data_IF_386828587896
#
_entry.id   IF_386828587896
#
_cell.length_a   1.000
_cell.length_b   1.000
_cell.length_c   1.000
_cell.angle_alpha   90.00
_cell.angle_beta   90.00
_cell.angle_gamma   90.00
#
_symmetry.space_group_name_H-M   'P 1'
#
loop_
_entity.id
_entity.type
_entity.pdbx_description
1 polymer ?
#
# COMPACT_ATOMS: atom_id res chain seq x y z
N UNK A 1 14.13 9.11 2.42
CA UNK A 1 13.99 8.25 3.26
C UNK A 1 13.08 8.21 3.49
N UNK A 2 12.63 6.70 3.79
CA UNK A 2 11.14 6.42 4.32
C UNK A 2 11.11 6.26 5.71
N UNK A 3 9.85 6.63 6.61
CA UNK A 3 9.49 6.32 7.43
C UNK A 3 8.37 5.43 7.91
N UNK A 4 9.40 3.85 8.10
CA UNK A 4 8.33 2.92 8.32
C UNK A 4 8.34 2.73 9.81
N UNK A 5 6.85 2.87 10.32
CA UNK A 5 6.69 2.41 11.80
C UNK A 5 6.94 1.15 11.95
N UNK A 6 7.70 1.25 13.19
CA UNK A 6 8.21 -0.36 13.30
C UNK A 6 7.20 -1.00 13.77
N UNK A 7 6.26 -0.71 14.35
CA UNK A 7 5.13 -1.42 13.99
C UNK A 7 4.50 -1.98 13.01
N UNK A 8 4.74 -1.69 11.79
CA UNK A 8 4.64 -2.28 10.45
C UNK A 8 5.03 -3.40 9.95
N UNK A 9 4.41 -4.25 9.40
CA UNK A 9 4.74 -5.23 8.69
C UNK A 9 4.99 -4.70 7.30
N UNK A 10 6.10 -4.79 6.68
CA UNK A 10 6.52 -4.80 5.24
C UNK A 10 7.01 -5.95 4.96
N UNK A 11 6.86 -6.52 3.77
CA UNK A 11 7.14 -8.01 2.83
C UNK A 11 8.59 -7.09 2.62
N UNK A 12 9.51 -7.64 2.95
CA UNK A 12 10.66 -7.87 1.87
C UNK A 12 10.73 -7.92 0.15
N UNK A 13 9.59 -8.39 -0.28
CA UNK A 13 9.28 -8.45 -1.79
C UNK A 13 8.79 -7.13 -2.17
N UNK A 14 8.35 -6.40 -1.52
CA UNK A 14 7.31 -4.78 -1.69
C UNK A 14 8.42 -3.94 -1.82
N UNK A 15 8.25 -3.14 -2.81
CA UNK A 15 8.66 -1.93 -3.28
C UNK A 15 8.42 -0.83 -2.84
N UNK A 16 8.91 -0.07 -2.27
CA UNK A 16 8.80 0.78 -1.30
C UNK A 16 9.87 2.10 -1.66
N UNK A 17 8.88 3.35 -1.95
CA UNK A 17 9.56 4.34 -3.02
C UNK A 17 10.43 5.56 -1.48
N UNK A 18 11.23 6.72 -2.24
CA UNK A 18 11.45 7.48 -1.24
C UNK A 18 10.42 8.55 -0.70
N UNK A 19 10.55 8.66 0.48
CA UNK A 19 10.07 9.78 1.45
C UNK A 19 8.75 8.87 1.40
N UNK A 20 8.52 8.18 1.37
CA UNK A 20 6.89 7.05 1.97
C UNK A 20 6.92 7.10 3.57
N UNK A 21 5.55 7.13 3.82
CA UNK A 21 5.67 7.12 5.28
C UNK A 21 4.71 5.63 5.40
N UNK A 22 4.85 4.90 6.31
CA UNK A 22 3.94 3.81 6.75
C UNK A 22 3.68 3.87 8.36
N UNK A 23 2.19 3.86 8.54
CA UNK A 23 2.27 4.02 9.94
C UNK A 23 1.64 2.86 10.72
N UNK A 24 1.44 2.66 12.11
CA UNK A 24 2.03 1.43 12.35
C UNK A 24 0.43 0.18 12.31
N UNK A 25 0.37 -1.23 12.21
CA UNK A 25 -0.14 -2.04 12.27
C UNK A 25 -0.86 -2.16 10.58
N UNK A 26 0.11 -1.61 10.10
CA UNK A 26 0.19 -1.75 8.78
C UNK A 26 0.88 -2.83 8.07
N UNK A 27 0.17 -3.71 6.87
CA UNK A 27 0.53 -4.53 5.98
C UNK A 27 1.09 -4.29 5.04
N UNK A 28 1.69 -4.46 4.55
CA UNK A 28 1.87 -4.34 2.73
C UNK A 28 3.03 -5.64 2.51
N UNK A 29 2.08 -6.32 1.49
CA UNK A 29 2.42 -7.81 1.04
C UNK A 29 3.12 -7.75 -0.05
N UNK A 30 3.68 -8.68 -0.63
CA UNK A 30 4.50 -9.22 -1.11
C UNK A 30 3.82 -8.87 -2.67
N UNK A 31 4.78 -8.25 -3.68
CA UNK A 31 3.99 -7.61 -4.91
C UNK A 31 3.30 -6.51 -4.61
N UNK A 32 3.69 -5.58 -3.95
CA UNK A 32 3.10 -4.28 -3.32
C UNK A 32 3.95 -3.31 -4.16
N UNK A 33 3.54 -2.16 -4.82
CA UNK A 33 4.70 -1.48 -5.25
C UNK A 33 4.14 0.01 -4.58
N UNK A 34 4.86 0.88 -3.55
CA UNK A 34 4.72 2.20 -3.16
C UNK A 34 5.02 3.04 -4.06
N UNK A 35 4.51 4.07 -4.22
CA UNK A 35 6.07 5.01 -5.01
C UNK A 35 6.05 6.24 -4.44
N UNK A 36 6.79 7.10 -4.96
CA UNK A 36 7.48 8.26 -3.89
C UNK A 36 6.12 9.25 -3.17
N UNK A 37 6.64 9.62 -1.79
CA UNK A 37 5.97 10.38 -1.45
C UNK A 37 4.51 10.19 -0.81
N UNK A 38 4.37 8.70 -0.66
CA UNK A 38 3.05 8.29 -0.15
C UNK A 38 2.75 8.51 0.88
N UNK A 39 1.53 8.81 1.31
CA UNK A 39 1.31 8.02 2.89
C UNK A 39 0.37 7.59 3.45
N UNK A 40 0.88 6.18 4.11
CA UNK A 40 -0.04 5.31 4.11
C UNK A 40 0.12 5.13 6.15
N UNK A 41 -1.63 5.67 6.15
CA UNK A 41 -2.08 5.69 7.37
C UNK A 41 -2.03 4.44 8.38
N UNK A 42 -2.50 4.42 9.85
CA UNK A 42 -2.17 3.29 10.51
C UNK A 42 -2.97 2.04 10.04
N UNK A 43 -3.05 1.13 10.35
CA UNK A 43 -3.64 -0.39 9.79
C UNK A 43 -4.25 -0.36 8.55
N UNK A 44 -3.30 -0.16 7.64
CA UNK A 44 -3.81 -0.33 6.31
C UNK A 44 -3.08 -1.49 5.67
N UNK A 45 -3.91 -2.52 4.56
CA UNK A 45 -3.51 -3.77 4.11
C UNK A 45 -3.32 -3.29 2.72
N UNK A 46 -2.37 -3.63 2.21
CA UNK A 46 -2.22 -3.90 1.17
C UNK A 46 -1.62 -4.80 0.39
N UNK A 47 -2.19 -5.44 -0.31
CA UNK A 47 -2.09 -6.57 -0.44
C UNK A 47 -1.68 -6.85 -2.14
N UNK A 48 -1.33 -8.03 -2.81
CA UNK A 48 -0.25 -8.28 -3.72
C UNK A 48 -0.51 -7.52 -5.12
N UNK A 49 0.55 -7.18 -6.43
CA UNK A 49 -0.31 -6.47 -7.30
C UNK A 49 -0.92 -5.01 -7.17
N UNK A 50 -0.59 -4.54 -6.11
CA UNK A 50 -1.00 -3.50 -5.99
C UNK A 50 0.46 -2.29 -5.81
N UNK A 51 -0.35 -1.64 -7.16
CA UNK A 51 0.64 -0.15 -7.10
C UNK A 51 0.03 0.97 -6.72
N UNK A 52 0.60 1.71 -6.08
CA UNK A 52 -0.07 2.84 -4.97
C UNK A 52 1.09 3.95 -5.82
N UNK A 53 0.58 4.95 -6.45
CA UNK A 53 0.98 6.13 -7.27
C UNK A 53 1.64 6.86 -6.50
N UNK A 54 2.22 7.69 -7.27
CA UNK A 54 3.23 8.80 -6.12
C UNK A 54 2.57 9.68 -5.52
N UNK A 55 2.70 10.30 -4.77
CA UNK A 55 1.97 11.27 -3.57
C UNK A 55 0.44 10.54 -3.20
N UNK A 56 0.47 9.62 -3.04
CA UNK A 56 -1.04 9.18 -2.96
C UNK A 56 -1.24 9.05 -0.80
N UNK A 57 -2.55 9.24 -0.75
CA UNK A 57 -2.30 9.08 0.70
C UNK A 57 -3.41 8.20 0.64
N UNK A 58 -3.52 7.13 2.18
CA UNK A 58 -4.17 5.62 2.46
C UNK A 58 -4.43 6.38 3.43
N UNK A 59 -5.94 5.95 3.82
CA UNK A 59 -6.14 6.46 5.27
C UNK A 59 -6.59 5.45 6.44
N UNK A 60 -6.72 5.59 7.02
CA UNK A 60 -6.66 4.50 8.09
C UNK A 60 -7.45 2.98 7.98
N UNK A 61 -7.56 1.59 8.30
CA UNK A 61 -8.35 1.10 8.09
C UNK A 61 -8.64 0.35 6.38
N UNK A 62 -7.93 1.38 5.36
CA UNK A 62 -7.92 1.02 4.23
C UNK A 62 -7.60 -0.47 3.53
N UNK A 63 -8.10 -1.39 3.16
CA UNK A 63 -7.82 -2.60 2.73
C UNK A 63 -7.80 -2.22 0.83
N UNK A 64 -6.67 -2.70 0.22
CA UNK A 64 -6.45 -2.27 -1.38
C UNK A 64 -5.95 -3.51 -1.61
N UNK A 65 -6.29 -3.99 -2.81
CA UNK A 65 -5.81 -5.27 -3.43
C UNK A 65 -6.76 -5.89 -3.38
N UNK A 66 -6.31 -7.24 -3.36
CA UNK A 66 -6.71 -8.66 -3.41
C UNK A 66 -7.66 -8.89 -4.13
N UNK A 67 -8.51 -10.08 -4.29
CA UNK A 67 -9.13 -9.88 -5.18
C UNK A 67 -10.08 -9.91 -4.74
N UNK A 68 -10.66 -9.40 -4.33
CA UNK A 68 -12.19 -9.22 -4.57
C UNK A 68 -12.32 -7.77 -4.88
N UNK A 69 -12.68 -7.44 -4.76
CA UNK A 69 -12.90 -6.70 -4.62
C UNK A 69 -13.53 -5.58 -5.07
N UNK A 70 -13.30 -5.46 -5.25
CA UNK A 70 -14.40 -4.91 -5.44
C UNK A 70 -14.15 -3.64 -5.22
N UNK A 71 -13.82 -3.47 -5.17
CA UNK A 71 -13.54 -2.24 -5.13
C UNK A 71 -13.29 -1.88 -6.13
N UNK A 72 -13.38 -1.36 -6.64
CA UNK A 72 -13.94 -0.51 -7.13
C UNK A 72 -13.33 -0.20 -7.91
N UNK A 73 -12.93 -0.30 -8.51
CA UNK A 73 -12.26 0.34 -9.10
C UNK A 73 -12.26 -0.13 -10.21
N UNK A 74 -12.14 1.15 -10.58
CA UNK A 74 -11.95 0.98 -11.59
C UNK A 74 -11.31 -0.38 -12.82
N UNK A 75 -11.36 -1.09 -12.85
CA UNK A 75 -10.79 -1.50 -13.50
C UNK A 75 -10.70 -2.54 -13.74
N UNK A 76 -11.14 -3.45 -13.03
CA UNK A 76 -11.66 -4.41 -12.93
C UNK A 76 -10.72 -5.55 -13.52
N UNK A 77 -9.36 -4.84 -13.05
CA UNK A 77 -8.24 -5.43 -13.52
C UNK A 77 -7.57 -6.24 -11.98
N UNK A 78 -6.78 -7.68 -12.57
CA UNK A 78 -6.37 -8.16 -11.26
C UNK A 78 -5.43 -6.94 -10.63
N UNK A 79 -4.99 -6.24 -11.42
CA UNK A 79 -3.77 -5.43 -10.30
C UNK A 79 -4.87 -4.00 -10.38
N UNK A 80 -4.65 -3.58 -9.16
CA UNK A 80 -4.88 -2.57 -8.70
C UNK A 80 -3.74 -1.23 -8.55
N UNK A 81 -4.06 0.10 -9.28
CA UNK A 81 -3.48 0.96 -9.05
C UNK A 81 -4.00 2.47 -8.73
N UNK A 82 -3.37 2.96 -7.64
CA UNK A 82 -4.30 4.06 -7.42
C UNK A 82 -3.42 5.36 -7.33
#
# INVERSE_FOLDING_TARGET
>A
MSNIHPAAIVSGKARIGQDVRIGPFSVIEDGVTVQDGCDIGPSVHLQGNTEIGPNCRIFTGAVIGGLTQDLKYRGGESFVKI
#
